data_IF_017871168757
#
_entry.id   IF_017871168757
#
_cell.length_a   1.000
_cell.length_b   1.000
_cell.length_c   1.000
_cell.angle_alpha   90.00
_cell.angle_beta   90.00
_cell.angle_gamma   90.00
#
_symmetry.space_group_name_H-M   'P 1'
#
loop_
_entity.id
_entity.type
_entity.pdbx_description
1 polymer ?
#
# COMPACT_ATOMS: atom_id res chain seq x y z
N UNK A 1 13.21 28.95 -13.69
CA UNK A 1 11.97 27.75 -13.51
C UNK A 1 13.10 27.16 -12.20
N UNK A 2 11.81 26.94 -11.40
CA UNK A 2 11.75 26.03 -10.45
C UNK A 2 11.54 24.69 -10.41
N UNK A 3 12.15 24.23 -10.65
CA UNK A 3 11.89 22.56 -10.12
C UNK A 3 11.94 22.25 -8.42
N UNK A 4 10.21 21.65 -8.08
CA UNK A 4 10.59 21.04 -7.07
C UNK A 4 11.16 20.04 -6.96
N UNK A 5 11.84 19.53 -5.87
CA UNK A 5 12.18 18.22 -6.07
C UNK A 5 11.24 16.83 -5.57
N UNK A 6 11.21 16.16 -6.25
CA UNK A 6 10.46 15.10 -6.29
C UNK A 6 10.43 14.02 -4.85
N UNK A 7 9.88 14.65 -3.74
CA UNK A 7 9.61 13.73 -2.70
C UNK A 7 9.06 12.60 -2.68
N UNK A 8 8.62 12.26 -3.66
CA UNK A 8 8.03 10.69 -3.77
C UNK A 8 6.88 10.60 -5.13
N UNK A 9 6.24 11.96 -5.53
CA UNK A 9 5.39 11.26 -6.42
C UNK A 9 5.32 11.29 -7.74
N UNK A 10 6.54 11.17 -7.97
CA UNK A 10 7.25 10.37 -9.42
C UNK A 10 7.09 9.21 -9.35
N UNK A 11 7.77 8.46 -7.93
CA UNK A 11 8.23 7.73 -7.59
C UNK A 11 7.44 5.92 -7.58
N UNK A 12 7.93 5.21 -8.38
CA UNK A 12 7.34 4.41 -8.80
C UNK A 12 7.30 3.35 -7.73
N UNK A 13 6.15 2.76 -7.09
CA UNK A 13 5.75 1.64 -5.69
C UNK A 13 4.79 0.75 -6.48
N UNK A 14 4.99 -0.13 -6.34
CA UNK A 14 4.44 -1.54 -6.35
C UNK A 14 3.72 -1.83 -5.18
N UNK A 15 2.42 -1.70 -4.74
CA UNK A 15 2.12 -2.53 -3.45
C UNK A 15 1.27 -3.93 -3.66
N UNK A 16 1.91 -4.78 -2.95
CA UNK A 16 1.62 -5.63 -3.06
C UNK A 16 0.39 -6.27 -1.66
N UNK A 17 -0.31 -6.94 -1.74
CA UNK A 17 -1.51 -7.59 -0.53
C UNK A 17 -1.24 -8.93 -0.68
N UNK A 18 -0.52 -9.27 0.89
CA UNK A 18 -0.05 -10.63 1.46
C UNK A 18 -1.43 -11.43 1.73
N UNK A 19 -2.26 -10.73 2.64
CA UNK A 19 -3.07 -11.36 3.52
C UNK A 19 -4.19 -10.15 3.92
N UNK A 20 -5.70 -10.67 3.13
CA UNK A 20 -6.40 -9.89 3.36
C UNK A 20 -7.70 -10.69 4.77
N UNK A 21 -7.63 -10.11 5.58
CA UNK A 21 -8.78 -10.63 6.70
C UNK A 21 -10.12 -9.49 7.10
N UNK A 22 -10.66 -10.10 7.15
CA UNK A 22 -12.30 -9.03 7.98
C UNK A 22 -13.21 -9.33 7.50
N UNK A 23 -14.53 -9.00 8.17
CA UNK A 23 -16.15 -8.97 7.50
C UNK A 23 -16.25 -8.01 7.41
N UNK A 24 -17.96 -7.95 7.26
CA UNK A 24 -18.78 -6.34 6.72
C UNK A 24 -18.44 -5.49 7.42
N UNK A 25 -17.70 -4.94 7.94
CA UNK A 25 -17.26 -3.81 8.74
C UNK A 25 -15.94 -3.51 8.70
N UNK A 26 -15.04 -4.00 8.47
CA UNK A 26 -13.26 -3.80 8.71
C UNK A 26 -12.97 -4.83 8.44
N UNK A 27 -11.86 -4.32 7.37
CA UNK A 27 -10.71 -5.62 6.79
C UNK A 27 -9.30 -5.33 6.91
N UNK A 28 -8.72 -6.26 7.23
CA UNK A 28 -7.23 -6.12 7.96
C UNK A 28 -6.36 -6.75 6.34
N UNK A 29 -5.74 -5.65 6.18
CA UNK A 29 -4.64 -5.56 5.02
C UNK A 29 -3.45 -5.89 5.51
N UNK A 30 -2.81 -6.64 4.86
CA UNK A 30 -1.47 -6.67 5.82
C UNK A 30 -0.41 -6.93 3.64
N UNK A 31 0.83 -6.26 4.21
CA UNK A 31 1.47 -6.68 2.49
C UNK A 31 2.61 -6.20 2.70
N UNK A 32 3.38 -5.49 1.44
CA UNK A 32 4.54 -5.33 1.23
C UNK A 32 4.33 -4.02 0.15
N UNK A 33 5.39 -3.12 -0.02
CA UNK A 33 5.66 -1.80 -0.57
C UNK A 33 6.98 -1.75 -1.47
N UNK A 34 6.70 -1.90 -2.71
CA UNK A 34 8.26 -2.14 -3.17
C UNK A 34 8.92 -0.41 -3.77
N UNK A 35 10.18 0.24 -3.12
CA UNK A 35 10.19 1.44 -3.53
C UNK A 35 11.55 1.45 -3.75
N UNK A 36 12.06 1.50 -5.09
CA UNK A 36 13.62 1.67 -5.02
C UNK A 36 14.02 0.30 -5.41
N UNK A 37 13.57 -0.85 -5.56
CA UNK A 37 14.08 -2.07 -5.55
C UNK A 37 13.86 -2.42 -3.89
N UNK A 38 13.57 -1.62 -3.10
CA UNK A 38 13.61 -1.80 -1.49
C UNK A 38 11.97 -2.41 -1.36
N UNK A 39 11.80 -3.69 -0.62
CA UNK A 39 10.48 -4.02 -0.09
C UNK A 39 10.40 -3.50 1.37
N UNK A 40 9.49 -3.10 1.51
CA UNK A 40 8.59 -2.48 3.21
C UNK A 40 7.19 -3.12 3.32
N UNK A 41 7.36 -3.02 4.70
CA UNK A 41 6.17 -3.73 5.41
C UNK A 41 4.75 -2.58 5.60
N UNK A 42 3.70 -3.06 5.62
CA UNK A 42 2.35 -2.13 5.90
C UNK A 42 1.77 -2.72 6.52
N UNK A 43 0.65 -2.46 7.07
CA UNK A 43 -0.67 -2.57 7.32
C UNK A 43 -1.72 -1.76 7.17
N UNK A 44 -2.76 -2.07 6.69
CA UNK A 44 -4.06 -1.42 6.84
C UNK A 44 -5.27 -1.66 7.19
N UNK A 45 -6.16 -0.94 7.75
CA UNK A 45 -7.49 -1.17 7.94
C UNK A 45 -8.39 -0.04 6.89
N UNK A 46 -9.61 -1.46 5.91
CA UNK A 46 -10.49 -0.77 5.27
C UNK A 46 -11.89 -0.69 6.00
N UNK A 47 -12.40 0.38 6.10
CA UNK A 47 -13.22 0.16 7.05
C UNK A 47 -14.94 0.54 5.51
N UNK A 48 -16.01 0.18 6.15
CA UNK A 48 -16.73 0.21 5.11
C UNK A 48 -17.16 -0.74 4.16
N UNK A 49 -17.87 -0.24 3.22
CA UNK A 49 -18.44 -0.99 1.83
C UNK A 49 -17.67 -0.67 1.11
N UNK A 50 -17.61 -1.64 0.29
CA UNK A 50 -17.02 -1.64 -1.46
C UNK A 50 -16.95 -0.42 -2.35
N UNK A 51 -15.97 -0.09 -2.30
CA UNK A 51 -16.25 1.26 -2.82
C UNK A 51 -15.62 2.26 -1.75
N UNK A 52 -15.75 1.90 -0.60
CA UNK A 52 -15.66 3.12 0.63
C UNK A 52 -14.13 3.79 0.04
N UNK A 53 -13.43 5.01 0.75
CA UNK A 53 -12.44 5.54 0.40
C UNK A 53 -11.53 5.60 2.23
N UNK A 54 -12.12 4.88 3.20
CA UNK A 54 -12.12 5.02 4.27
C UNK A 54 -10.76 3.80 4.82
N UNK A 55 -9.67 3.84 4.72
CA UNK A 55 -8.23 3.27 4.41
C UNK A 55 -7.50 3.72 5.18
N UNK A 56 -7.13 3.13 6.53
CA UNK A 56 -5.80 3.44 7.81
C UNK A 56 -4.92 2.74 7.44
N UNK A 57 -4.09 3.39 6.86
CA UNK A 57 -2.47 2.67 6.87
C UNK A 57 -1.25 2.57 7.59
N UNK A 58 -1.10 2.21 8.09
CA UNK A 58 0.20 1.65 9.07
C UNK A 58 1.65 1.45 8.48
N UNK A 59 2.58 1.97 8.43
CA UNK A 59 3.95 1.76 7.75
C UNK A 59 4.59 1.98 8.79
N UNK A 60 5.19 0.62 9.69
CA UNK A 60 6.26 0.47 10.63
C UNK A 60 7.39 1.83 10.55
N UNK A 61 8.01 2.73 11.47
CA UNK A 61 8.97 3.74 11.92
C UNK A 61 9.83 3.66 11.55
N UNK A 62 10.66 2.02 11.47
CA UNK A 62 12.00 1.45 10.67
C UNK A 62 11.71 1.67 8.88
N UNK A 63 10.49 1.64 8.44
CA UNK A 63 10.62 1.71 7.12
C UNK A 63 10.04 3.47 7.06
N UNK A 64 9.63 4.30 7.75
CA UNK A 64 9.31 5.46 7.68
C UNK A 64 10.50 6.37 7.56
N UNK A 65 11.84 5.51 8.86
CA UNK A 65 12.91 6.28 8.41
C UNK A 65 14.02 6.11 7.36
N UNK A 66 13.87 4.80 6.74
CA UNK A 66 14.49 4.55 5.73
C UNK A 66 13.65 5.53 4.46
N UNK A 67 12.90 5.83 4.44
CA UNK A 67 12.05 6.61 3.77
C UNK A 67 12.87 7.99 3.62
N UNK A 68 12.63 8.14 5.07
CA UNK A 68 13.00 9.64 5.07
C UNK A 68 14.83 9.52 4.65
N UNK A 69 15.70 8.66 4.90
CA UNK A 69 17.05 8.52 4.31
C UNK A 69 16.99 8.80 2.83
N UNK A 70 15.79 7.88 2.37
CA UNK A 70 16.19 7.78 0.70
C UNK A 70 15.81 9.32 -0.08
N UNK A 71 15.64 10.68 0.88
CA UNK A 71 15.18 12.08 0.63
C UNK A 71 13.46 11.69 0.50
N UNK A 72 13.35 11.12 1.01
CA UNK A 72 11.20 11.17 0.10
C UNK A 72 10.87 11.54 1.19
N UNK A 73 9.49 12.15 0.74
CA UNK A 73 8.35 12.38 2.36
C UNK A 73 7.16 10.89 2.59
N UNK A 74 7.37 10.82 3.74
CA UNK A 74 6.52 9.58 3.81
C UNK A 74 5.24 10.02 4.03
N UNK A 75 4.71 11.31 4.19
CA UNK A 75 3.17 11.63 3.90
C UNK A 75 3.09 11.19 2.77
N UNK A 76 3.85 11.77 1.69
CA UNK A 76 3.24 11.50 -0.05
C UNK A 76 3.61 10.33 -0.59
N UNK A 77 4.54 9.22 0.57
CA UNK A 77 4.75 8.03 -0.17
C UNK A 77 3.15 7.30 0.50
N UNK A 78 2.67 7.44 1.54
CA UNK A 78 1.43 6.95 2.29
C UNK A 78 0.38 7.11 1.22
N UNK A 79 0.18 8.12 1.18
CA UNK A 79 -0.76 9.02 0.44
C UNK A 79 -0.89 8.15 -0.85
N UNK A 80 0.16 7.83 -1.33
CA UNK A 80 0.31 6.93 -3.02
C UNK A 80 0.02 5.83 -2.42
N UNK A 81 0.45 4.90 -1.44
CA UNK A 81 -0.13 3.59 -0.86
C UNK A 81 -1.60 3.27 -0.77
N UNK A 82 -2.11 4.29 -0.22
CA UNK A 82 -3.53 4.21 0.10
C UNK A 82 -4.46 4.70 -1.02
N UNK A 83 -4.09 5.83 -1.71
CA UNK A 83 -4.83 5.64 -2.89
C UNK A 83 -4.25 4.18 -4.25
N UNK A 84 -3.47 3.41 -4.27
CA UNK A 84 -3.50 2.05 -5.07
C UNK A 84 -4.17 1.55 -4.16
N UNK A 85 -4.47 1.21 -3.03
CA UNK A 85 -5.71 0.51 -2.75
C UNK A 85 -6.91 1.00 -2.47
N UNK A 86 -7.11 2.26 -2.29
CA UNK A 86 -8.41 2.86 -2.70
C UNK A 86 -8.93 2.07 -4.14
N UNK A 87 -7.78 2.28 -5.33
CA UNK A 87 -8.26 2.07 -6.83
C UNK A 87 -7.71 0.78 -6.50
N UNK A 88 -7.56 0.15 -6.17
CA UNK A 88 -7.66 -1.49 -6.41
C UNK A 88 -5.81 -1.47 -7.30
N UNK A 89 -4.93 -0.65 -7.26
CA UNK A 89 -4.21 -0.81 -8.06
C UNK A 89 -2.79 -1.63 -7.66
N UNK A 90 -3.09 -2.35 -7.03
CA UNK A 90 -2.28 -3.39 -6.27
C UNK A 90 -2.24 -5.04 -6.72
N UNK A 91 -1.23 -5.59 -6.40
CA UNK A 91 -0.93 -6.81 -7.01
C UNK A 91 -1.52 -7.91 -5.43
N UNK A 92 -2.09 -8.67 -6.04
CA UNK A 92 -2.67 -9.56 -4.67
C UNK A 92 -2.03 -11.05 -4.36
N UNK A 93 -1.23 -11.22 -3.63
CA UNK A 93 -0.34 -12.03 -3.39
C UNK A 93 -1.06 -13.30 -2.66
N UNK A 94 -2.33 -12.82 -1.58
CA UNK A 94 -2.92 -13.46 -1.07
C UNK A 94 -4.06 -14.22 -1.56
N UNK A 95 -4.13 -15.48 -2.13
CA UNK A 95 -5.73 -16.17 -2.66
C UNK A 95 -6.07 -16.62 -2.12
N UNK A 96 -7.36 -16.86 -2.04
CA UNK A 96 -8.37 -17.61 -1.51
C UNK A 96 -8.45 -18.81 -1.69
N UNK A 97 -8.93 -19.62 -1.17
CA UNK A 97 -8.78 -21.31 -1.28
C UNK A 97 -9.79 -20.93 -2.80
N UNK A 98 -9.46 -22.04 -3.97
CA UNK A 98 -9.84 -21.97 -4.79
C UNK A 98 -9.45 -20.91 -5.86
N UNK A 99 -9.39 -19.77 -5.59
CA UNK A 99 -9.36 -18.39 -6.32
C UNK A 99 -8.28 -18.59 -7.31
N UNK A 100 -7.12 -18.60 -6.93
CA UNK A 100 -5.80 -18.93 -7.40
C UNK A 100 -6.15 -19.65 -9.07
N UNK A 101 -7.14 -20.28 -8.91
CA UNK A 101 -6.67 -21.25 -9.74
C UNK A 101 -8.09 -20.92 -10.42
N UNK A 102 -9.02 -20.23 -10.30
CA UNK A 102 -10.11 -20.67 -10.98
C UNK A 102 -9.65 -19.93 -12.05
N UNK A 103 -9.17 -18.86 -12.30
CA UNK A 103 -8.96 -18.38 -13.55
C UNK A 103 -8.43 -19.26 -14.58
N UNK A 104 -8.17 -19.83 -14.09
CA UNK A 104 -7.77 -20.89 -15.11
C UNK A 104 -7.95 -21.30 -15.88
#
# INVERSE_FOLDING_TARGET
MTISPDLGENVPITVVVKSARGGNVASKLNGVFLLRGREFRFKALAFGRIGGHNISLTIPKIALNEIIKMGLDPDVISLKIQSKLIEGEVDLEAKPPGAGRAHL
#
